data_IF_337134976008
#
_entry.id   IF_337134976008
#
_cell.length_a   1.000
_cell.length_b   1.000
_cell.length_c   1.000
_cell.angle_alpha   90.00
_cell.angle_beta   90.00
_cell.angle_gamma   90.00
#
_symmetry.space_group_name_H-M   'P 1'
#
loop_
_entity.id
_entity.type
_entity.pdbx_description
1 polymer ?
#
# COMPACT_ATOMS: atom_id res chain seq x y z
N UNK A 1 -8.18 -20.45 -22.05
CA UNK A 1 -8.33 -19.34 -21.25
C UNK A 1 -7.84 -20.06 -20.15
N UNK A 2 -6.13 -19.97 -19.84
CA UNK A 2 -6.16 -21.03 -18.63
C UNK A 2 -6.75 -20.27 -17.31
N UNK A 3 -7.62 -20.77 -16.42
CA UNK A 3 -7.76 -20.28 -15.27
C UNK A 3 -6.82 -19.80 -14.21
N UNK A 4 -6.22 -19.43 -13.56
CA UNK A 4 -5.12 -19.10 -12.33
C UNK A 4 -6.00 -19.99 -11.10
N UNK A 5 -5.85 -21.14 -10.64
CA UNK A 5 -6.34 -22.41 -10.02
C UNK A 5 -5.56 -21.73 -8.87
N UNK A 6 -5.83 -20.59 -7.97
CA UNK A 6 -4.80 -19.84 -7.20
C UNK A 6 -5.66 -20.18 -5.92
N UNK A 7 -5.91 -21.32 -4.87
CA UNK A 7 -6.59 -21.08 -3.61
C UNK A 7 -6.32 -20.20 -2.63
N UNK A 8 -5.63 -19.70 -2.36
CA UNK A 8 -4.54 -19.14 -0.80
C UNK A 8 -5.53 -16.97 -0.99
N UNK A 9 -4.82 -16.91 0.10
CA UNK A 9 -5.33 -15.08 0.38
C UNK A 9 -4.95 -14.59 -0.78
N UNK A 10 -5.08 -13.32 -1.15
CA UNK A 10 -4.29 -12.12 -1.68
C UNK A 10 -4.25 -10.82 -0.88
N UNK A 11 -3.52 -10.16 -0.93
CA UNK A 11 -3.32 -8.76 -0.68
C UNK A 11 -3.47 -8.11 -1.39
N UNK A 12 -4.56 -6.98 -1.51
CA UNK A 12 -4.74 -5.61 -2.19
C UNK A 12 -3.70 -4.80 -2.07
N UNK A 13 -3.34 -4.10 -3.03
CA UNK A 13 -2.06 -2.51 -2.52
C UNK A 13 -3.06 -1.66 -3.76
N UNK A 14 -3.14 -0.23 -3.11
CA UNK A 14 -3.11 0.78 -4.34
C UNK A 14 -1.80 1.78 -4.10
N UNK A 15 -1.49 2.30 -5.01
CA UNK A 15 -0.41 3.02 -5.26
C UNK A 15 -0.55 3.80 -6.11
N UNK A 16 -0.03 5.26 -6.15
CA UNK A 16 0.16 6.15 -6.82
C UNK A 16 1.45 6.69 -7.85
N UNK A 17 1.43 5.92 -9.16
CA UNK A 17 2.44 6.58 -9.70
C UNK A 17 2.87 7.80 -10.73
N UNK A 18 3.50 8.64 -10.28
CA UNK A 18 3.87 9.69 -11.16
C UNK A 18 4.58 9.57 -12.16
N UNK A 19 3.84 9.37 -13.50
CA UNK A 19 4.35 9.24 -14.80
C UNK A 19 4.88 10.91 -14.87
N UNK A 20 6.34 10.41 -15.67
CA UNK A 20 7.12 11.54 -16.06
C UNK A 20 5.91 12.23 -17.28
N UNK A 21 5.73 13.53 -18.23
CA UNK A 21 5.11 13.48 -19.21
C UNK A 21 5.94 13.29 -20.54
N UNK A 22 7.18 12.32 -20.58
CA UNK A 22 7.86 11.94 -21.49
C UNK A 22 8.09 10.26 -21.56
N UNK A 23 7.51 10.00 -19.95
CA UNK A 23 6.91 8.28 -19.93
C UNK A 23 6.08 7.91 -20.37
N UNK A 24 5.16 8.75 -21.09
CA UNK A 24 3.65 8.54 -21.61
C UNK A 24 3.44 7.51 -22.73
N UNK A 25 4.82 7.86 -23.24
CA UNK A 25 5.06 7.44 -24.35
C UNK A 25 5.46 5.78 -24.22
N UNK A 26 6.06 5.56 -23.02
CA UNK A 26 6.73 4.32 -23.30
C UNK A 26 6.21 3.31 -22.31
N UNK A 27 5.26 3.72 -21.51
CA UNK A 27 4.42 2.74 -20.74
C UNK A 27 3.11 2.39 -22.06
N UNK A 28 3.73 2.33 -23.54
CA UNK A 28 3.47 1.37 -24.57
C UNK A 28 3.98 -0.02 -23.84
N UNK A 29 3.28 -0.61 -23.26
CA UNK A 29 3.99 -2.54 -23.23
C UNK A 29 4.19 -2.61 -24.66
N UNK A 30 5.34 -2.66 -24.63
CA UNK A 30 5.67 -3.37 -25.89
C UNK A 30 5.46 -4.83 -26.35
N UNK A 31 4.60 -5.02 -27.27
CA UNK A 31 3.72 -6.29 -27.58
C UNK A 31 2.14 -5.85 -27.29
N UNK A 32 1.18 -5.06 -27.65
CA UNK A 32 0.09 -5.40 -28.10
C UNK A 32 -0.81 -5.32 -27.23
N UNK A 33 -0.88 -4.80 -25.82
CA UNK A 33 -2.78 -4.74 -25.55
C UNK A 33 -3.10 -3.50 -26.35
N UNK A 34 -3.88 -2.92 -26.95
CA UNK A 34 -4.44 -1.98 -27.26
C UNK A 34 -5.68 -1.77 -26.23
N UNK A 35 -4.83 -0.58 -25.43
CA UNK A 35 -6.04 0.27 -24.69
C UNK A 35 -6.98 0.51 -25.68
N UNK A 36 -8.03 -0.12 -26.14
CA UNK A 36 -9.18 0.55 -26.14
C UNK A 36 -10.09 1.06 -25.33
N UNK A 37 -10.04 2.30 -25.54
CA UNK A 37 -11.49 3.14 -24.21
C UNK A 37 -12.22 2.41 -24.18
N UNK A 38 -12.35 1.58 -23.33
CA UNK A 38 -13.65 0.83 -22.63
C UNK A 38 -14.33 2.23 -21.70
N UNK A 39 -15.14 2.21 -22.79
CA UNK A 39 -16.42 3.04 -21.26
C UNK A 39 -16.49 2.42 -20.64
N UNK A 40 -17.04 3.01 -19.43
CA UNK A 40 -17.52 2.63 -17.76
C UNK A 40 -17.81 0.99 -17.41
N UNK A 41 -18.17 0.56 -18.84
CA UNK A 41 -19.01 -0.59 -18.73
C UNK A 41 -18.52 -2.10 -18.98
N UNK A 42 -16.94 -2.44 -18.85
CA UNK A 42 -16.42 -3.80 -19.45
C UNK A 42 -14.92 -3.51 -19.01
N UNK A 43 -14.85 -3.72 -17.72
CA UNK A 43 -13.73 -4.59 -16.65
C UNK A 43 -13.81 -5.83 -16.56
N UNK A 44 -13.78 -6.88 -17.59
CA UNK A 44 -14.17 -8.14 -17.46
C UNK A 44 -13.07 -8.97 -18.29
N UNK A 45 -12.56 -8.78 -18.99
CA UNK A 45 -11.04 -9.41 -19.70
C UNK A 45 -9.66 -8.81 -18.67
N UNK A 46 -9.23 -9.60 -17.62
CA UNK A 46 -8.19 -9.67 -17.10
C UNK A 46 -6.88 -9.79 -17.85
N UNK A 47 -5.42 -8.99 -17.39
CA UNK A 47 -4.56 -8.88 -18.24
C UNK A 47 -3.45 -9.64 -17.42
N UNK A 48 -3.63 -11.49 -16.80
CA UNK A 48 -2.82 -12.20 -16.35
C UNK A 48 -1.76 -13.15 -16.95
N UNK A 49 -1.90 -13.38 -18.20
CA UNK A 49 -1.00 -14.71 -18.27
C UNK A 49 0.71 -13.87 -18.76
N UNK A 50 0.81 -12.94 -18.67
CA UNK A 50 2.36 -12.38 -19.18
C UNK A 50 3.52 -12.29 -18.72
N UNK A 51 3.25 -11.52 -17.67
CA UNK A 51 4.33 -10.98 -16.31
C UNK A 51 4.50 -11.85 -15.49
N UNK A 52 4.14 -13.62 -15.39
CA UNK A 52 4.02 -14.38 -14.34
C UNK A 52 5.39 -15.12 -14.62
N UNK A 53 5.96 -14.98 -15.61
CA UNK A 53 7.07 -16.04 -16.42
C UNK A 53 7.98 -15.48 -16.16
N UNK A 54 8.19 -13.63 -16.62
CA UNK A 54 9.06 -13.27 -16.58
C UNK A 54 10.12 -12.63 -15.34
N UNK A 55 8.99 -12.55 -13.82
CA UNK A 55 9.38 -11.58 -12.85
C UNK A 55 9.85 -12.68 -11.84
N UNK A 56 10.05 -14.67 -12.16
CA UNK A 56 10.74 -15.35 -11.66
C UNK A 56 12.13 -15.44 -12.17
N UNK A 57 12.93 -15.03 -13.26
CA UNK A 57 14.32 -14.52 -13.29
C UNK A 57 15.58 -13.95 -13.20
N UNK A 58 14.98 -12.80 -12.00
CA UNK A 58 15.66 -11.63 -11.16
C UNK A 58 15.84 -11.49 -10.21
N UNK A 59 17.08 -12.13 -9.54
CA UNK A 59 17.88 -11.68 -8.17
C UNK A 59 17.39 -11.87 -6.67
N UNK A 60 18.20 -12.29 -6.39
CA UNK A 60 18.30 -12.79 -4.66
C UNK A 60 19.33 -11.29 -3.91
N UNK A 61 18.89 -11.29 -2.72
CA UNK A 61 19.72 -12.32 -1.86
C UNK A 61 18.62 -11.91 -0.10
N UNK A 62 17.13 -12.31 -0.37
CA UNK A 62 16.40 -12.54 0.98
C UNK A 62 15.30 -13.51 0.66
N UNK A 63 15.51 -14.29 1.26
CA UNK A 63 14.20 -15.44 0.78
C UNK A 63 12.70 -15.42 1.44
N UNK A 64 12.73 -13.98 0.48
CA UNK A 64 10.87 -13.64 0.82
C UNK A 64 10.27 -14.94 -0.24
N UNK A 65 9.10 -15.66 0.45
CA UNK A 65 8.67 -16.11 -0.74
C UNK A 65 8.41 -15.34 -1.95
N UNK A 66 8.63 -15.52 -3.44
CA UNK A 66 8.45 -15.19 -4.60
C UNK A 66 6.73 -14.83 -4.56
N UNK A 67 6.24 -14.51 -3.91
CA UNK A 67 4.69 -14.18 -4.30
C UNK A 67 4.76 -13.57 -5.09
N UNK A 68 3.85 -13.66 -6.64
CA UNK A 68 3.45 -13.24 -7.86
C UNK A 68 2.69 -12.18 -7.66
N UNK A 69 3.18 -11.28 -8.21
CA UNK A 69 1.96 -9.77 -8.27
C UNK A 69 1.27 -9.72 -9.55
N UNK A 70 -0.22 -9.46 -9.39
CA UNK A 70 -0.79 -9.12 -10.51
C UNK A 70 -1.50 -7.98 -10.51
N UNK A 71 -1.47 -7.02 -11.73
CA UNK A 71 -1.68 -6.00 -11.43
C UNK A 71 -3.34 -5.73 -12.19
N UNK A 72 -4.23 -5.81 -11.05
CA UNK A 72 -5.65 -6.05 -11.48
C UNK A 72 -6.61 -4.91 -12.13
N UNK A 73 -5.99 -3.55 -11.66
CA UNK A 73 -6.41 -2.68 -12.47
C UNK A 73 -5.54 -1.35 -12.65
N UNK A 74 -5.64 -0.58 -13.61
CA UNK A 74 -4.97 0.56 -14.04
C UNK A 74 -5.00 1.90 -14.65
N UNK A 75 -5.57 2.87 -14.07
CA UNK A 75 -6.31 3.99 -13.90
C UNK A 75 -5.37 5.30 -13.96
N UNK A 76 -5.56 5.98 -15.22
CA UNK A 76 -5.14 7.16 -15.39
C UNK A 76 -6.23 8.24 -14.43
N UNK A 77 -5.02 8.89 -13.31
CA UNK A 77 -5.85 9.75 -12.61
C UNK A 77 -5.48 11.04 -12.68
N UNK A 78 -6.50 11.88 -12.02
CA UNK A 78 -5.11 13.67 -12.42
C UNK A 78 -5.08 14.15 -11.12
N UNK A 79 -4.27 14.69 -10.67
CA UNK A 79 -3.36 14.94 -9.77
C UNK A 79 -4.27 15.37 -8.61
N UNK A 80 -6.06 15.62 -9.02
CA UNK A 80 -6.71 16.45 -7.75
C UNK A 80 -7.92 15.72 -7.66
N UNK A 81 -7.51 13.77 -7.90
CA UNK A 81 -8.62 13.08 -7.53
C UNK A 81 -9.09 13.02 -6.20
N UNK A 82 -10.28 13.44 -5.92
CA UNK A 82 -11.20 13.36 -4.81
C UNK A 82 -10.90 11.82 -3.92
N UNK A 83 -11.38 11.86 -2.40
CA UNK A 83 -11.10 10.80 -1.51
C UNK A 83 -12.55 9.99 -2.12
N UNK A 84 -13.60 10.65 -2.55
CA UNK A 84 -15.10 9.91 -3.27
C UNK A 84 -14.34 9.08 -4.40
N UNK A 85 -14.23 9.84 -5.49
CA UNK A 85 -13.93 9.27 -6.41
C UNK A 85 -12.97 7.95 -6.44
N UNK A 86 -11.57 8.39 -6.06
CA UNK A 86 -10.42 7.30 -5.30
C UNK A 86 -11.16 5.99 -4.94
N UNK A 87 -12.43 6.35 -3.64
CA UNK A 87 -13.07 5.18 -3.42
C UNK A 87 -13.87 4.31 -3.87
N UNK A 88 -14.62 5.14 -4.98
CA UNK A 88 -15.63 4.89 -6.21
C UNK A 88 -14.81 3.44 -6.79
N UNK A 89 -13.55 3.91 -7.06
CA UNK A 89 -12.17 2.89 -8.18
C UNK A 89 -11.82 1.40 -6.94
N UNK A 90 -11.43 2.48 -5.96
CA UNK A 90 -11.03 0.98 -4.73
C UNK A 90 -12.31 0.32 -4.57
N UNK A 91 -13.29 0.72 -4.33
CA UNK A 91 -14.69 0.16 -4.37
C UNK A 91 -15.04 -1.30 -5.40
N UNK A 92 -15.40 -0.65 -6.78
CA UNK A 92 -15.52 -1.84 -7.87
C UNK A 92 -14.01 -2.55 -7.94
N UNK A 93 -13.61 -2.27 -7.16
CA UNK A 93 -12.28 -3.82 -8.03
C UNK A 93 -12.16 -4.57 -6.58
N UNK A 94 -12.27 -4.02 -5.62
CA UNK A 94 -12.41 -4.88 -4.15
C UNK A 94 -13.84 -5.62 -4.23
N UNK A 95 -15.00 -4.91 -4.67
CA UNK A 95 -16.04 -5.97 -4.91
C UNK A 95 -15.94 -6.24 -6.07
N UNK A 96 -15.35 -6.38 -6.59
CA UNK A 96 -15.06 -7.23 -8.07
C UNK A 96 -14.56 -8.48 -7.41
N UNK A 97 -13.24 -8.30 -6.90
CA UNK A 97 -12.51 -9.50 -6.76
C UNK A 97 -13.49 -10.05 -5.31
N UNK A 98 -14.03 -9.71 -4.75
CA UNK A 98 -14.87 -10.19 -3.97
C UNK A 98 -16.08 -11.55 -3.88
N UNK A 99 -16.99 -10.54 -5.29
CA UNK A 99 -17.72 -11.60 -6.13
C UNK A 99 -17.47 -12.74 -7.05
N UNK A 100 -16.05 -12.31 -7.62
CA UNK A 100 -15.56 -13.61 -7.95
C UNK A 100 -14.45 -14.81 -6.67
N UNK A 101 -14.98 -14.32 -5.37
CA UNK A 101 -14.77 -15.25 -4.67
C UNK A 101 -13.31 -15.31 -4.35
N UNK A 102 -12.60 -14.26 -4.58
CA UNK A 102 -10.77 -14.13 -4.47
C UNK A 102 -11.39 -13.65 -3.10
N UNK A 103 -10.72 -14.06 -1.76
CA UNK A 103 -10.12 -14.04 -0.76
C UNK A 103 -9.12 -12.79 -0.75
N UNK A 104 -9.49 -11.64 -0.54
CA UNK A 104 -8.94 -10.38 -0.35
C UNK A 104 -8.57 -10.03 1.49
N UNK A 105 -7.57 -10.57 1.84
CA UNK A 105 -7.27 -10.76 3.48
C UNK A 105 -6.59 -9.66 3.95
N UNK A 106 -5.82 -8.58 2.78
CA UNK A 106 -5.41 -7.45 3.34
C UNK A 106 -5.55 -6.48 2.28
N UNK A 107 -5.44 -4.91 2.94
CA UNK A 107 -5.39 -4.29 2.00
C UNK A 107 -4.47 -2.58 2.32
N UNK A 108 -3.33 -2.43 1.68
CA UNK A 108 -2.15 -1.39 1.82
C UNK A 108 -2.59 -0.44 1.22
N UNK A 109 -2.55 0.94 1.84
CA UNK A 109 -1.97 1.98 1.20
C UNK A 109 -1.17 2.77 1.91
N UNK A 110 -0.94 3.83 1.03
CA UNK A 110 0.07 4.76 1.46
C UNK A 110 -0.14 6.07 2.44
N UNK A 111 -1.11 5.49 3.20
CA UNK A 111 -1.68 6.67 4.41
C UNK A 111 -1.35 8.20 4.22
N UNK A 112 -1.83 8.55 2.40
CA UNK A 112 -2.03 10.41 2.49
C UNK A 112 -3.39 10.21 2.86
N UNK A 113 -3.56 11.64 3.44
CA UNK A 113 -4.68 12.07 3.42
C UNK A 113 -6.35 11.60 2.92
N UNK A 114 -6.03 11.58 1.47
CA UNK A 114 -6.99 10.57 0.50
C UNK A 114 -7.25 9.42 1.03
N UNK A 115 -5.96 8.79 0.86
CA UNK A 115 -6.17 7.33 1.02
C UNK A 115 -6.90 7.45 2.44
N UNK A 116 -6.55 8.12 3.35
CA UNK A 116 -7.24 7.75 5.18
C UNK A 116 -8.51 7.92 4.86
N UNK A 117 -9.11 8.88 4.10
CA UNK A 117 -10.73 8.57 3.88
C UNK A 117 -11.01 7.60 3.00
N UNK A 118 -10.42 7.19 2.23
CA UNK A 118 -10.85 5.62 1.66
C UNK A 118 -10.84 4.91 1.96
N UNK A 119 -10.11 5.03 3.33
CA UNK A 119 -10.49 3.87 4.69
C UNK A 119 -11.31 3.78 5.40
N UNK A 120 -11.53 5.08 5.38
CA UNK A 120 -12.64 5.50 7.01
C UNK A 120 -13.89 5.52 5.62
N UNK A 121 -13.79 5.48 4.30
CA UNK A 121 -15.08 4.84 3.78
C UNK A 121 -15.63 3.61 3.49
N UNK A 122 -14.42 3.07 3.18
CA UNK A 122 -14.08 1.45 3.06
C UNK A 122 -14.61 1.09 4.30
N UNK A 123 -14.29 1.40 5.81
CA UNK A 123 -14.43 1.11 7.02
C UNK A 123 -16.32 1.28 7.49
N UNK A 124 -16.83 2.45 7.04
CA UNK A 124 -17.98 2.69 7.00
C UNK A 124 -19.16 1.40 6.32
N UNK A 125 -18.56 1.30 4.94
CA UNK A 125 -18.69 0.46 3.93
C UNK A 125 -19.13 -1.30 4.50
N UNK A 126 -18.29 -1.80 5.24
CA UNK A 126 -18.23 -3.01 6.41
C UNK A 126 -19.01 -3.58 6.47
N UNK A 127 -19.55 -4.59 5.88
CA UNK A 127 -20.72 -5.58 6.89
C UNK A 127 -20.58 -5.55 8.50
N UNK A 128 -19.33 -5.59 8.54
CA UNK A 128 -19.21 -4.96 10.51
C UNK A 128 -17.81 -5.25 10.69
N UNK A 129 -17.17 -4.88 11.58
CA UNK A 129 -15.84 -4.61 11.90
C UNK A 129 -15.52 -5.23 13.03
N UNK A 130 -14.47 -5.94 13.47
CA UNK A 130 -14.07 -6.42 14.74
C UNK A 130 -12.96 -6.12 15.18
N UNK A 131 -12.17 -5.67 16.38
CA UNK A 131 -11.16 -5.21 16.77
C UNK A 131 -10.23 -6.19 16.89
N UNK A 132 -8.90 -6.36 16.72
CA UNK A 132 -7.79 -7.01 16.91
C UNK A 132 -6.99 -6.27 17.71
N UNK A 133 -7.13 -6.54 19.66
CA UNK A 133 -6.34 -6.13 20.04
C UNK A 133 -5.04 -6.23 21.01
N UNK A 134 -3.85 -5.79 20.59
CA UNK A 134 -2.71 -6.05 20.93
C UNK A 134 -2.27 -5.17 22.16
N UNK A 135 -1.75 -6.04 23.22
CA UNK A 135 -1.58 -5.18 24.32
C UNK A 135 -0.34 -4.55 24.14
N UNK A 136 -0.60 -3.45 25.62
CA UNK A 136 1.14 -2.58 25.06
C UNK A 136 1.59 -3.32 26.08
N UNK A 137 3.12 -3.52 25.41
CA UNK A 137 4.32 -4.24 26.35
C UNK A 137 4.88 -3.98 27.27
N UNK A 138 4.85 -2.89 27.55
CA UNK A 138 5.16 -2.08 28.89
C UNK A 138 4.52 -3.04 30.37
N UNK A 139 5.15 -3.27 31.09
CA UNK A 139 5.11 -3.86 32.58
C UNK A 139 5.28 -3.03 33.71
N UNK A 140 5.15 -1.80 33.72
CA UNK A 140 5.57 -0.68 34.44
C UNK A 140 4.42 -0.70 35.12
N UNK A 141 3.48 -0.82 35.32
CA UNK A 141 2.06 -0.88 36.46
C UNK A 141 1.24 0.74 35.83
N UNK A 142 1.77 1.23 34.70
CA UNK A 142 1.47 2.51 34.13
C UNK A 142 0.06 2.30 33.17
N UNK A 143 -0.91 2.94 33.06
CA UNK A 143 -1.77 2.72 32.47
C UNK A 143 -1.32 2.86 30.84
N UNK A 144 -1.07 1.93 29.70
CA UNK A 144 -0.79 1.98 28.65
C UNK A 144 -2.08 1.82 27.78
N UNK A 145 -2.41 2.12 26.46
CA UNK A 145 -3.42 1.98 25.21
C UNK A 145 -2.59 0.66 25.04
N UNK A 146 -4.00 -0.17 24.83
CA UNK A 146 -3.58 -1.22 23.50
C UNK A 146 -3.77 -0.22 22.26
N UNK A 147 -2.49 -1.31 21.45
CA UNK A 147 -2.87 -1.16 19.87
C UNK A 147 -4.52 -1.73 19.15
N UNK A 148 -5.27 -0.74 19.27
CA UNK A 148 -6.42 -2.00 18.48
C UNK A 148 -6.27 -1.43 16.39
N UNK A 149 -6.83 -2.59 16.64
CA UNK A 149 -6.25 -2.63 14.57
C UNK A 149 -8.23 -3.25 14.07
N UNK A 150 -8.52 -2.49 13.95
CA UNK A 150 -9.85 -2.33 12.92
C UNK A 150 -9.83 -3.66 11.81
N UNK A 151 -10.58 -4.70 12.25
CA UNK A 151 -10.47 -5.81 11.13
C UNK A 151 -12.31 -5.54 10.04
N UNK A 152 -12.06 -5.12 9.46
CA UNK A 152 -12.92 -4.94 8.32
C UNK A 152 -13.62 -6.49 7.59
N UNK A 153 -15.51 -6.73 7.45
CA UNK A 153 -15.43 -7.72 7.03
C UNK A 153 -16.62 -7.20 6.09
N UNK A 154 -16.29 -8.02 5.04
CA UNK A 154 -17.49 -7.81 3.37
C UNK A 154 -17.75 -9.70 2.80
N UNK A 155 -19.04 -9.93 3.40
CA UNK A 155 -19.76 -11.10 2.90
C UNK A 155 -18.60 -12.18 3.46
N UNK A 156 -18.88 -12.01 4.79
CA UNK A 156 -17.82 -12.70 5.21
C UNK A 156 -16.38 -13.14 5.07
N UNK A 157 -16.06 -11.97 4.83
CA UNK A 157 -14.39 -12.32 4.32
C UNK A 157 -13.89 -11.20 5.26
N UNK A 158 -13.07 -11.34 6.13
CA UNK A 158 -11.91 -10.28 6.62
C UNK A 158 -11.27 -9.68 5.75
N UNK A 159 -10.81 -8.62 6.10
CA UNK A 159 -9.73 -7.31 5.57
C UNK A 159 -9.33 -6.69 6.49
N UNK A 160 -8.25 -7.11 6.43
CA UNK A 160 -6.95 -5.97 7.52
C UNK A 160 -6.73 -4.72 6.70
N UNK A 161 -7.01 -3.67 7.13
CA UNK A 161 -6.51 -2.75 6.72
C UNK A 161 -5.16 -2.11 7.18
N UNK A 162 -3.95 -2.26 6.46
CA UNK A 162 -2.56 -1.96 6.49
C UNK A 162 -1.94 -0.81 5.92
N UNK A 163 -1.22 0.18 6.62
CA UNK A 163 -0.20 0.94 6.34
C UNK A 163 1.32 0.11 5.96
N UNK A 164 1.51 1.13 4.51
CA UNK A 164 3.00 1.08 4.26
C UNK A 164 4.31 0.88 5.41
N UNK A 165 4.79 0.30 6.08
CA UNK A 165 5.45 0.05 6.31
C UNK A 165 6.75 1.08 6.63
N UNK A 166 7.43 1.03 5.48
CA UNK A 166 8.36 2.41 5.06
C UNK A 166 7.95 3.39 4.71
N UNK A 167 6.47 3.60 5.11
CA UNK A 167 5.81 5.11 4.95
C UNK A 167 6.31 5.58 6.26
N UNK A 168 5.99 4.48 7.05
CA UNK A 168 5.96 4.67 8.33
C UNK A 168 7.33 4.80 9.52
N UNK A 169 8.24 4.19 8.75
CA UNK A 169 9.51 4.88 9.17
C UNK A 169 10.07 6.34 9.00
N UNK A 170 9.00 6.80 7.73
CA UNK A 170 9.30 8.17 7.25
C UNK A 170 8.65 9.28 8.65
N UNK A 171 7.55 8.63 9.29
CA UNK A 171 6.93 9.22 10.29
C UNK A 171 7.43 8.45 11.68
N UNK A 172 8.77 9.05 12.44
CA UNK A 172 8.78 8.28 13.73
C UNK A 172 8.81 9.68 14.27
N UNK A 173 7.35 9.61 15.35
CA UNK A 173 7.20 9.66 16.36
C UNK A 173 7.61 8.72 17.77
N UNK A 174 8.56 9.11 18.27
CA UNK A 174 9.31 8.67 19.51
C UNK A 174 8.32 8.86 20.82
N UNK A 175 7.00 8.07 21.31
CA UNK A 175 6.20 8.56 22.51
C UNK A 175 7.39 8.48 24.16
N UNK A 176 6.78 9.65 24.27
CA UNK A 176 7.94 9.89 25.44
C UNK A 176 9.32 10.91 25.47
N UNK A 177 9.99 11.49 24.36
CA UNK A 177 11.01 12.17 24.31
C UNK A 177 10.76 13.23 22.87
N UNK A 178 10.22 14.54 23.01
CA UNK A 178 10.58 15.02 21.98
C UNK A 178 12.16 14.99 21.53
N UNK A 179 12.47 14.26 20.44
CA UNK A 179 13.84 13.99 19.61
C UNK A 179 13.57 15.86 18.81
N UNK A 180 14.13 16.55 19.09
CA UNK A 180 14.29 18.10 18.16
C UNK A 180 14.92 17.82 17.12
N UNK A 181 14.96 18.42 15.83
CA UNK A 181 15.47 18.94 15.45
C UNK A 181 17.05 19.09 14.72
N UNK A 182 17.30 20.08 16.26
CA UNK A 182 18.12 20.30 17.00
C UNK A 182 19.21 19.04 18.00
N UNK A 183 18.16 18.23 18.16
CA UNK A 183 19.26 17.11 18.76
C UNK A 183 19.23 16.10 17.71
N UNK A 184 19.18 15.99 16.34
CA UNK A 184 19.38 14.74 15.52
C UNK A 184 20.13 15.50 14.99
N UNK A 185 20.66 17.34 14.23
CA UNK A 185 21.40 17.86 13.67
C UNK A 185 23.00 18.23 14.54
N UNK A 186 22.50 18.44 15.67
CA UNK A 186 23.71 18.44 16.69
C UNK A 186 24.84 16.57 17.01
N UNK A 187 23.89 15.53 16.69
CA UNK A 187 23.97 13.95 16.83
C UNK A 187 25.26 14.11 15.63
N UNK A 188 24.45 14.77 14.26
CA UNK A 188 25.33 14.27 12.88
C UNK A 188 26.47 15.33 13.13
N UNK A 189 26.42 16.55 13.78
CA UNK A 189 28.01 16.67 13.81
C UNK A 189 28.57 17.06 14.69
N UNK A 190 28.67 15.60 15.55
CA UNK A 190 29.06 15.16 16.65
C UNK A 190 29.65 14.25 15.54
N UNK A 191 30.56 12.97 15.93
CA UNK A 191 31.20 12.21 15.10
C UNK A 191 30.62 10.75 15.02
N UNK A 192 29.09 10.81 15.03
CA UNK A 192 28.05 9.87 15.25
C UNK A 192 27.87 9.02 13.98
N UNK A 193 27.07 7.93 13.80
CA UNK A 193 26.89 7.03 12.73
C UNK A 193 25.98 7.66 12.10
N UNK A 194 25.35 9.06 11.92
CA UNK A 194 24.34 9.88 11.24
C UNK A 194 25.36 10.41 10.45
N UNK A 195 24.86 10.22 8.91
CA UNK A 195 25.67 11.50 8.17
C UNK A 195 25.06 12.67 8.04
N UNK A 196 25.73 14.10 7.42
CA UNK A 196 25.37 15.24 7.69
C UNK A 196 24.40 15.31 6.51
N UNK A 197 24.48 14.81 5.77
CA UNK A 197 23.61 14.51 4.13
C UNK A 197 22.12 14.28 4.70
N UNK A 198 22.11 13.41 5.30
CA UNK A 198 20.89 12.69 5.66
C UNK A 198 19.99 13.90 6.44
N UNK A 199 20.73 14.78 7.39
CA UNK A 199 20.19 15.41 8.07
C UNK A 199 19.58 16.44 7.45
N UNK A 200 20.87 17.77 6.74
CA UNK A 200 20.82 19.12 5.90
C UNK A 200 20.17 18.72 4.81
N UNK A 201 20.33 17.53 4.31
CA UNK A 201 19.42 17.65 2.12
C UNK A 201 18.69 16.37 2.55
N UNK A 202 18.22 16.01 3.58
CA UNK A 202 17.07 14.65 3.43
C UNK A 202 16.47 14.50 1.94
N UNK A 203 17.17 13.80 1.36
CA UNK A 203 16.43 12.66 0.38
C UNK A 203 15.18 12.23 0.86
N UNK A 204 13.73 12.91 1.04
CA UNK A 204 12.78 12.23 1.64
C UNK A 204 12.24 11.19 0.30
N UNK A 205 12.57 11.32 -0.23
CA UNK A 205 12.29 9.57 -0.98
C UNK A 205 12.97 7.99 -0.66
N UNK A 206 14.42 8.57 0.20
CA UNK A 206 15.19 7.45 0.31
C UNK A 206 14.72 6.90 1.78
N UNK A 207 14.40 5.78 1.23
CA UNK A 207 14.11 4.87 2.84
C UNK A 207 15.19 4.77 3.70
N UNK A 208 16.50 4.80 3.23
CA UNK A 208 17.89 4.49 4.12
C UNK A 208 17.71 5.48 5.05
N UNK A 209 17.48 6.82 4.82
CA UNK A 209 17.78 8.27 5.32
C UNK A 209 16.67 8.25 6.67
N UNK A 210 15.79 7.41 6.26
CA UNK A 210 14.47 7.37 7.45
C UNK A 210 14.99 5.95 8.51
N UNK A 211 15.95 4.99 7.53
CA UNK A 211 15.62 3.89 8.76
C UNK A 211 16.89 4.10 10.03
#
# INVERSE_FOLDING_TARGET
MDMLNYKGDVGLSCDDFNSRKDTAQHMTLKESVTFSWATQASLTSLLIQKHFNESLKAKSSRKQARIPTIIVAALAIPDNLDAEQLFQFNWKTLNGLLQRRIKVSSYASDGSNVERSVQDMLERHADRTTELRIKHPADDNLAHEDLVVPILWFKNQPLAIIQDTKRLLKTRTIPNLPVLFADVRAMAFSNSPTFLRDVEKVDRRDGNAAA
#
